data_IF_554213749533
#
_entry.id   IF_554213749533
#
_cell.length_a   1.000
_cell.length_b   1.000
_cell.length_c   1.000
_cell.angle_alpha   90.00
_cell.angle_beta   90.00
_cell.angle_gamma   90.00
#
_symmetry.space_group_name_H-M   'P 1'
#
loop_
_entity.id
_entity.type
_entity.pdbx_description
1 polymer ?
#
# COMPACT_ATOMS: atom_id res chain seq x y z
N UNK A 1 -84.87 -7.04 -38.13
CA UNK A 1 -83.59 -7.14 -38.90
C UNK A 1 -82.90 -5.83 -38.15
N UNK A 2 -82.23 -6.36 -37.08
CA UNK A 2 -81.17 -5.70 -36.19
C UNK A 2 -80.13 -5.48 -37.26
N UNK A 3 -78.81 -4.57 -36.75
CA UNK A 3 -78.05 -4.12 -37.76
C UNK A 3 -76.98 -4.69 -36.64
N UNK A 4 -76.37 -5.43 -36.72
CA UNK A 4 -75.16 -6.18 -36.47
C UNK A 4 -73.82 -4.93 -36.13
N UNK A 5 -73.28 -4.15 -35.21
CA UNK A 5 -72.70 -3.22 -35.10
C UNK A 5 -71.22 -4.67 -35.42
N UNK A 6 -69.97 -3.56 -35.59
CA UNK A 6 -69.03 -4.51 -35.79
C UNK A 6 -68.16 -3.62 -34.66
N UNK A 7 -67.97 -4.87 -33.92
CA UNK A 7 -66.79 -4.48 -32.49
C UNK A 7 -65.47 -4.01 -33.02
N UNK A 8 -65.05 -2.93 -32.91
CA UNK A 8 -63.59 -2.35 -32.99
C UNK A 8 -62.88 -3.29 -31.72
N UNK A 9 -61.76 -3.78 -32.55
CA UNK A 9 -60.78 -4.71 -31.80
C UNK A 9 -59.87 -3.54 -31.39
N UNK A 10 -60.14 -2.81 -30.63
CA UNK A 10 -58.52 -1.92 -29.92
C UNK A 10 -57.30 -3.01 -29.69
N UNK A 11 -56.63 -2.78 -30.32
CA UNK A 11 -55.21 -3.66 -29.80
C UNK A 11 -54.55 -2.44 -29.34
N UNK A 12 -54.70 -2.85 -28.03
CA UNK A 12 -53.49 -2.03 -27.35
C UNK A 12 -51.94 -2.19 -27.39
N UNK A 13 -51.57 -1.24 -28.12
CA UNK A 13 -50.20 -1.55 -28.18
C UNK A 13 -49.41 -1.31 -27.14
N UNK A 14 -48.69 -1.94 -26.61
CA UNK A 14 -48.34 -2.57 -24.85
C UNK A 14 -46.78 -1.48 -25.54
N UNK A 15 -46.12 -0.43 -25.23
CA UNK A 15 -44.68 -0.07 -25.25
C UNK A 15 -44.05 -0.33 -23.99
N UNK A 16 -43.59 -1.69 -24.19
CA UNK A 16 -42.97 -2.20 -23.46
C UNK A 16 -41.09 -0.95 -23.37
N UNK A 17 -41.20 -0.29 -22.60
CA UNK A 17 -39.76 0.55 -22.20
C UNK A 17 -39.01 -0.46 -21.77
N UNK A 18 -38.50 -0.90 -22.72
CA UNK A 18 -36.88 -1.70 -22.12
C UNK A 18 -36.06 -0.48 -21.29
N UNK A 19 -36.06 -0.32 -20.17
CA UNK A 19 -34.93 0.43 -19.37
C UNK A 19 -33.61 0.14 -19.37
N UNK A 20 -32.94 0.71 -20.65
CA UNK A 20 -31.38 0.25 -20.28
C UNK A 20 -30.42 1.02 -19.51
N UNK A 21 -31.01 0.08 -18.30
CA UNK A 21 -29.62 0.27 -16.76
C UNK A 21 -28.42 0.25 -17.37
N UNK A 22 -28.12 2.22 -17.85
CA UNK A 22 -26.68 2.10 -17.86
C UNK A 22 -25.94 1.88 -16.56
N UNK A 23 -25.24 0.36 -16.80
CA UNK A 23 -23.88 0.06 -15.47
C UNK A 23 -23.39 0.87 -15.41
N UNK A 24 -23.20 2.01 -14.63
CA UNK A 24 -21.75 2.91 -14.09
C UNK A 24 -20.78 2.24 -14.02
N UNK A 25 -20.07 2.06 -14.83
CA UNK A 25 -18.58 1.15 -14.48
C UNK A 25 -17.87 2.44 -13.76
N UNK A 26 -17.70 2.35 -11.87
CA UNK A 26 -17.09 3.36 -11.11
C UNK A 26 -15.52 2.72 -11.97
N UNK A 27 -14.62 3.54 -12.60
CA UNK A 27 -13.47 3.16 -13.23
C UNK A 27 -12.77 3.36 -11.32
N UNK A 28 -12.45 2.56 -10.79
CA UNK A 28 -11.32 2.90 -9.29
C UNK A 28 -10.53 3.34 -10.04
N UNK A 29 -9.65 4.57 -10.01
CA UNK A 29 -8.56 4.89 -10.68
C UNK A 29 -7.49 4.35 -9.44
N UNK A 30 -6.23 4.07 -10.05
CA UNK A 30 -5.02 3.53 -9.53
C UNK A 30 -4.41 4.22 -8.77
N UNK A 31 -4.02 4.11 -7.71
CA UNK A 31 -3.38 5.16 -6.47
C UNK A 31 -2.25 5.71 -6.89
N UNK A 32 -1.89 6.81 -7.05
CA UNK A 32 -0.80 7.18 -7.43
C UNK A 32 0.81 6.26 -6.99
N UNK A 33 1.59 5.86 -7.50
CA UNK A 33 2.92 4.83 -7.15
C UNK A 33 3.75 5.91 -5.70
N UNK A 34 3.38 5.34 -5.01
CA UNK A 34 4.30 5.92 -3.71
C UNK A 34 5.38 5.46 -3.90
N UNK A 35 6.30 6.63 -3.55
CA UNK A 35 7.92 6.33 -3.54
C UNK A 35 8.19 5.38 -2.63
N UNK A 36 9.46 4.26 -3.62
CA UNK A 36 9.87 2.77 -3.21
C UNK A 36 11.16 3.61 -2.18
N UNK A 37 11.76 3.51 -0.96
CA UNK A 37 13.13 3.48 -0.78
C UNK A 37 13.65 2.10 -0.84
N UNK A 38 14.37 1.59 -0.88
CA UNK A 38 15.29 0.07 -0.82
C UNK A 38 15.65 0.48 0.36
N UNK A 39 15.99 -0.50 1.23
CA UNK A 39 16.88 -0.60 2.29
C UNK A 39 17.85 -1.88 2.38
N UNK A 40 19.01 -2.09 2.34
CA UNK A 40 19.63 -3.65 2.29
C UNK A 40 20.10 -3.53 3.79
N UNK A 41 20.30 -4.70 4.27
CA UNK A 41 20.47 -4.99 5.57
C UNK A 41 21.70 -6.01 5.73
N UNK A 42 22.68 -6.06 6.31
CA UNK A 42 23.87 -7.13 5.64
C UNK A 42 24.82 -6.79 7.41
N UNK A 43 25.69 -7.61 7.76
CA UNK A 43 26.28 -7.43 8.85
C UNK A 43 27.33 -6.23 8.64
N UNK A 44 27.58 -5.10 9.39
CA UNK A 44 26.71 -4.82 10.35
C UNK A 44 26.07 -3.75 10.33
N UNK A 45 25.42 -3.25 9.30
CA UNK A 45 25.16 -2.19 8.60
C UNK A 45 24.05 -2.62 7.47
N UNK A 46 23.18 -1.20 7.87
CA UNK A 46 22.04 -0.68 6.80
C UNK A 46 22.01 0.14 5.93
N UNK A 47 21.58 0.03 4.83
CA UNK A 47 22.00 0.78 3.40
C UNK A 47 20.94 1.06 2.47
N UNK A 48 20.58 2.38 2.85
CA UNK A 48 21.23 3.96 3.70
C UNK A 48 20.57 3.36 4.80
N UNK A 49 22.01 4.10 5.60
CA UNK A 49 21.51 4.22 7.26
C UNK A 49 21.17 5.24 7.49
N UNK A 50 20.78 6.52 7.02
CA UNK A 50 19.80 7.88 6.80
C UNK A 50 18.98 7.87 5.65
N UNK A 51 18.26 7.60 6.21
CA UNK A 51 16.66 7.69 5.40
C UNK A 51 15.96 8.86 5.57
N UNK A 52 15.79 9.58 4.35
CA UNK A 52 14.89 10.86 4.45
C UNK A 52 13.25 10.88 4.08
N UNK A 53 12.38 11.34 4.67
CA UNK A 53 11.35 11.27 4.45
C UNK A 53 10.54 12.42 4.67
N UNK A 54 9.59 12.99 4.17
CA UNK A 54 9.12 14.39 4.08
C UNK A 54 7.70 13.71 5.17
N UNK A 55 7.56 14.88 5.94
CA UNK A 55 5.80 14.53 7.18
C UNK A 55 4.62 14.61 5.88
N UNK A 56 3.56 13.33 5.99
CA UNK A 56 2.60 13.15 5.89
C UNK A 56 2.49 12.50 4.36
N UNK A 57 3.70 12.41 3.64
CA UNK A 57 3.87 11.80 2.32
C UNK A 57 3.98 10.36 2.27
N UNK A 58 3.17 9.42 1.67
CA UNK A 58 3.21 8.02 2.40
C UNK A 58 4.88 7.88 1.05
N UNK A 59 5.23 6.63 2.20
CA UNK A 59 6.63 5.76 1.14
C UNK A 59 6.29 4.33 1.50
N UNK A 60 7.30 3.48 0.76
CA UNK A 60 7.53 2.16 0.86
C UNK A 60 8.67 1.87 1.11
N UNK A 61 9.03 1.56 2.63
CA UNK A 61 10.36 1.01 2.66
C UNK A 61 10.34 -0.36 2.23
N UNK A 62 11.31 -0.58 1.36
CA UNK A 62 11.50 -2.14 0.52
C UNK A 62 12.90 -2.89 1.46
N UNK A 63 12.40 -3.75 2.33
CA UNK A 63 13.57 -4.39 3.31
C UNK A 63 13.90 -5.35 2.64
N UNK A 64 15.79 -5.66 2.51
CA UNK A 64 15.97 -6.98 2.22
C UNK A 64 17.30 -7.06 2.91
N UNK A 65 17.61 -8.47 3.11
CA UNK A 65 19.00 -9.29 3.47
C UNK A 65 19.70 -9.84 2.26
N UNK A 66 21.34 -9.03 2.70
CA UNK A 66 22.31 -9.77 2.08
C UNK A 66 22.99 -10.69 1.66
N UNK A 67 22.59 -11.20 3.73
CA UNK A 67 23.52 -12.21 4.13
C UNK A 67 22.41 -13.04 5.00
N UNK A 68 21.75 -12.51 6.04
CA UNK A 68 21.67 -13.60 6.97
C UNK A 68 20.31 -13.00 7.41
N UNK A 69 19.43 -13.32 8.17
CA UNK A 69 18.23 -12.74 9.22
C UNK A 69 18.82 -11.31 10.27
N UNK A 70 17.78 -10.56 9.62
CA UNK A 70 18.11 -9.38 10.47
C UNK A 70 16.68 -9.03 11.18
N UNK A 71 16.64 -7.88 12.03
CA UNK A 71 15.37 -7.22 12.64
C UNK A 71 15.52 -5.43 11.79
N UNK A 72 14.25 -4.98 11.83
CA UNK A 72 14.34 -3.64 11.44
C UNK A 72 13.38 -2.81 12.05
N UNK A 73 13.73 -2.53 13.29
CA UNK A 73 12.66 -1.78 14.21
C UNK A 73 12.93 -0.54 14.41
N UNK A 74 12.08 0.55 14.11
CA UNK A 74 11.98 2.06 14.36
C UNK A 74 10.89 2.06 15.58
N UNK A 75 11.33 2.29 16.47
CA UNK A 75 9.94 2.63 17.95
C UNK A 75 9.79 3.30 17.71
N UNK A 76 10.10 5.08 17.36
CA UNK A 76 9.24 6.22 17.31
C UNK A 76 8.21 5.92 16.28
N UNK A 77 8.00 5.12 15.40
CA UNK A 77 6.82 5.09 14.68
C UNK A 77 6.46 3.66 14.24
N UNK A 78 6.55 2.89 15.24
CA UNK A 78 5.86 1.89 15.70
C UNK A 78 6.42 0.77 14.72
N UNK A 79 7.71 0.56 14.13
CA UNK A 79 7.60 -0.20 13.17
C UNK A 79 8.56 -1.63 13.33
N UNK A 80 8.29 -2.71 12.83
CA UNK A 80 8.77 -3.76 13.56
C UNK A 80 9.10 -5.06 12.75
N UNK A 81 9.81 -5.28 12.13
CA UNK A 81 10.01 -6.05 10.59
C UNK A 81 11.61 -7.36 10.61
N UNK A 82 10.81 -8.41 10.15
CA UNK A 82 11.97 -9.39 10.60
C UNK A 82 12.50 -9.15 8.65
N UNK A 83 13.77 -9.26 8.45
CA UNK A 83 14.06 -9.10 7.21
C UNK A 83 14.95 -10.73 6.79
N UNK A 84 14.70 -10.96 6.17
CA UNK A 84 14.79 -12.41 6.48
C UNK A 84 15.65 -12.67 4.70
N UNK A 85 16.77 -13.35 4.82
CA UNK A 85 17.30 -13.89 3.30
C UNK A 85 16.18 -13.98 2.42
N UNK A 86 16.51 -13.60 1.03
CA UNK A 86 15.62 -14.43 -0.09
C UNK A 86 14.49 -14.05 -0.10
N UNK A 87 13.71 -12.92 0.82
CA UNK A 87 12.42 -12.65 0.90
C UNK A 87 12.83 -10.68 1.24
N UNK A 88 12.09 -9.83 0.43
CA UNK A 88 11.48 -8.89 0.77
C UNK A 88 10.35 -8.19 1.25
N UNK A 89 10.63 -7.46 2.14
CA UNK A 89 9.96 -6.82 2.98
C UNK A 89 8.92 -5.99 2.23
N UNK A 90 7.68 -5.09 2.41
CA UNK A 90 7.67 -3.88 2.25
C UNK A 90 6.81 -3.28 3.26
N UNK A 91 7.04 -2.15 3.48
CA UNK A 91 6.61 -1.48 5.28
C UNK A 91 6.07 -0.15 4.83
N UNK A 92 4.37 0.30 4.42
CA UNK A 92 4.08 0.99 4.14
C UNK A 92 4.21 2.38 4.90
N UNK A 93 4.89 3.48 5.10
CA UNK A 93 5.03 5.04 6.37
C UNK A 93 4.52 5.76 5.93
N UNK A 94 3.44 6.70 6.59
CA UNK A 94 2.97 7.71 7.08
C UNK A 94 3.75 8.44 7.49
N UNK A 95 4.72 9.06 7.27
CA UNK A 95 5.03 9.95 8.68
C UNK A 95 4.57 11.31 9.11
N UNK A 96 3.84 11.43 10.67
CA UNK A 96 2.56 12.26 10.81
C UNK A 96 3.49 13.51 11.73
N UNK A 97 4.51 12.94 12.11
CA UNK A 97 5.64 14.20 13.24
C UNK A 97 7.09 14.29 12.41
N UNK A 98 7.55 15.40 12.00
CA UNK A 98 9.32 15.72 12.11
C UNK A 98 9.65 15.23 12.99
N UNK A 99 11.22 14.81 12.71
CA UNK A 99 12.00 14.46 13.83
C UNK A 99 12.98 13.21 13.01
N UNK A 100 14.02 13.36 14.21
CA UNK A 100 14.85 11.99 13.94
C UNK A 100 14.58 10.97 14.21
N UNK A 101 14.44 9.71 14.25
CA UNK A 101 13.76 8.45 14.39
C UNK A 101 14.82 7.25 14.29
N UNK A 102 15.71 6.51 15.45
CA UNK A 102 16.38 5.69 15.33
C UNK A 102 15.87 4.55 14.82
N UNK A 103 16.75 3.56 14.00
CA UNK A 103 16.07 2.45 13.47
C UNK A 103 17.35 1.36 13.79
N UNK A 104 17.39 0.09 14.43
CA UNK A 104 17.85 -0.88 14.98
C UNK A 104 17.74 -2.31 14.09
N UNK A 105 19.02 -2.74 14.26
CA UNK A 105 18.44 -4.44 14.26
C UNK A 105 18.05 -5.31 15.63
N UNK A 106 16.85 -5.50 15.79
CA UNK A 106 16.33 -6.29 17.32
C UNK A 106 16.52 -7.79 16.77
N UNK A 107 17.08 -8.34 16.10
CA UNK A 107 17.34 -10.18 15.78
C UNK A 107 19.10 -9.96 15.67
N UNK A 108 19.05 -10.89 16.76
CA UNK A 108 20.77 -11.07 17.07
C UNK A 108 21.44 -11.66 15.58
N UNK A 109 22.37 -10.90 15.07
CA UNK A 109 23.12 -11.52 13.69
C UNK A 109 24.67 -11.70 13.69
N UNK A 110 24.89 -11.51 15.15
CA UNK A 110 26.19 -11.89 15.18
C UNK A 110 26.73 -10.68 16.02
N UNK A 111 28.34 -10.68 15.74
CA UNK A 111 29.10 -9.48 16.48
C UNK A 111 29.15 -8.77 16.24
N UNK A 112 28.87 -7.12 16.73
CA UNK A 112 28.45 -6.35 16.26
C UNK A 112 27.33 -5.64 16.12
N UNK A 113 26.10 -6.83 16.61
CA UNK A 113 24.93 -6.42 16.25
C UNK A 113 24.20 -5.06 17.04
N UNK A 114 24.76 -4.62 18.23
CA UNK A 114 24.52 -3.65 18.72
C UNK A 114 24.54 -2.42 18.26
N UNK A 115 25.79 -2.25 17.62
CA UNK A 115 26.45 -1.39 16.69
C UNK A 115 25.39 -1.08 14.70
N UNK A 116 24.52 -1.62 14.64
CA UNK A 116 24.32 -2.03 13.63
C UNK A 116 22.22 -1.52 13.70
N UNK A 117 22.83 0.13 13.57
CA UNK A 117 21.69 1.39 13.37
C UNK A 117 21.86 2.36 12.10
N UNK A 118 20.54 3.22 12.31
CA UNK A 118 20.42 4.17 11.60
C UNK A 118 19.49 4.83 11.91
N UNK A 119 19.18 6.32 10.96
CA UNK A 119 18.29 7.18 11.42
C UNK A 119 17.26 7.16 9.94
N UNK A 120 15.88 7.35 10.53
CA UNK A 120 14.57 8.18 9.57
C UNK A 120 14.81 9.62 10.17
N UNK A 121 14.81 10.51 8.95
CA UNK A 121 15.08 12.17 9.20
C UNK A 121 13.71 12.45 8.54
N UNK A 122 12.99 12.93 9.19
CA UNK A 122 11.56 13.42 8.79
C UNK A 122 11.26 15.28 8.88
N UNK A 123 11.04 15.42 7.38
CA UNK A 123 10.98 16.78 7.54
C UNK A 123 9.54 17.70 7.18
#
# INVERSE_FOLDING_TARGET
MKPIHPASLRIGASLLAVGLAAAAIVAVAAAPDEKVISVSAMKFEFLPATINLKRGEPVILELSSLDRAHGFKVPGLGIDAAVLPDTTVRVRVVPEKAGRFAFLCDNFCGDGHEDMDGVIVVE
#
